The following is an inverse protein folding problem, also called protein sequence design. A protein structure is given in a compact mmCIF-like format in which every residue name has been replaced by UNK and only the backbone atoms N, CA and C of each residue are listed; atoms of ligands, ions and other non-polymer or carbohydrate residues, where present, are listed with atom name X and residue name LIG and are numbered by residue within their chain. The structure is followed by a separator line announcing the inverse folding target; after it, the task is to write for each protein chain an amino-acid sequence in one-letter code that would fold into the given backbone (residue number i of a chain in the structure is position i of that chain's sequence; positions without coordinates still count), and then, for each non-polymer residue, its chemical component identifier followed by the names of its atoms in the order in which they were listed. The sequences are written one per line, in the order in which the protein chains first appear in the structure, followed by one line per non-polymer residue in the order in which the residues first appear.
data_IF_974808870286
#
_entry.id   IF_974808870286
#
_cell.length_a   1.000
_cell.length_b   1.000
_cell.length_c   1.000
_cell.angle_alpha   90.00
_cell.angle_beta   90.00
_cell.angle_gamma   90.00
#
_symmetry.space_group_name_H-M   'P 1'
#
loop_
_entity.id
_entity.type
_entity.pdbx_description
1 polymer ?
#
# COMPACT_ATOMS: atom_id res chain seq x y z
N UNK A 1 -2.19 5.83 1.72
CA UNK A 1 -0.99 4.99 1.26
C UNK A 1 -0.84 5.04 -0.22
N UNK A 2 -1.87 4.99 -1.31
CA UNK A 2 -1.57 4.55 -2.83
C UNK A 2 -0.29 5.17 -3.07
N UNK A 3 -0.21 7.17 -3.03
CA UNK A 3 0.81 7.61 -3.81
C UNK A 3 2.26 7.73 -3.18
N UNK A 4 1.89 7.54 -1.96
CA UNK A 4 3.27 7.55 -1.03
C UNK A 4 3.52 5.90 -0.42
N UNK A 5 3.73 4.76 -0.96
CA UNK A 5 3.35 3.71 -0.58
C UNK A 5 5.03 3.50 0.47
N UNK A 6 6.31 4.41 -0.10
CA UNK A 6 7.49 4.19 1.23
C UNK A 6 6.91 5.12 2.59
N UNK A 7 6.28 5.58 2.60
CA UNK A 7 5.92 5.87 3.77
C UNK A 7 4.82 5.12 4.39
N UNK A 8 4.19 4.50 3.88
CA UNK A 8 3.17 4.21 4.39
C UNK A 8 3.47 2.82 5.11
N UNK A 9 4.71 2.18 4.05
CA UNK A 9 5.59 0.87 4.43
C UNK A 9 6.37 0.93 5.77
N UNK A 10 6.65 2.72 5.88
CA UNK A 10 7.66 3.15 7.09
C UNK A 10 6.64 3.00 8.51
N UNK A 11 5.57 3.91 8.43
CA UNK A 11 3.98 4.23 9.15
C UNK A 11 4.21 2.68 9.64
N UNK A 12 3.50 1.79 9.16
CA UNK A 12 3.25 0.56 9.52
C UNK A 12 4.64 -0.28 10.26
N UNK A 13 5.81 -0.40 9.86
CA UNK A 13 7.13 -0.51 10.36
C UNK A 13 6.99 0.07 12.06
N UNK A 14 6.97 1.33 11.85
CA UNK A 14 6.95 1.79 12.99
C UNK A 14 5.77 1.50 14.41
N UNK A 15 4.65 1.08 13.78
CA UNK A 15 3.52 0.86 14.68
C UNK A 15 3.78 -0.45 14.67
N UNK A 16 4.32 -1.74 14.37
CA UNK A 16 4.99 -2.69 14.54
C UNK A 16 5.76 -2.99 15.47
N UNK A 17 6.76 -2.39 15.05
CA UNK A 17 8.26 -2.22 16.21
C UNK A 17 8.04 -1.78 17.75
N UNK A 18 6.71 -1.05 17.51
CA UNK A 18 6.19 -0.67 19.02
C UNK A 18 5.42 -2.52 19.88
N UNK A 19 5.20 -3.22 19.30
CA UNK A 19 4.69 -4.13 19.83
C UNK A 19 3.43 -3.52 20.33
N UNK A 20 2.18 -3.28 20.03
CA UNK A 20 1.15 -2.78 20.60
C UNK A 20 0.52 -4.46 21.31
N UNK A 21 -0.33 -4.53 22.50
CA UNK A 21 -0.64 -5.77 22.92
C UNK A 21 -2.25 -5.80 21.83
N UNK A 22 -2.74 -4.46 21.57
CA UNK A 22 -3.41 -4.18 20.83
C UNK A 22 -3.57 -3.24 19.67
N UNK A 23 -4.51 -3.36 18.63
CA UNK A 23 -4.59 -2.25 17.64
C UNK A 23 -6.26 -1.59 17.92
N UNK A 24 -6.15 -0.48 18.05
CA UNK A 24 -8.15 0.02 17.56
C UNK A 24 -7.60 0.84 16.34
N UNK A 25 -8.57 0.10 15.26
CA UNK A 25 -8.85 0.90 13.84
C UNK A 25 -9.69 1.29 14.20
N UNK A 26 -9.91 2.74 13.05
CA UNK A 26 -10.77 3.58 13.06
C UNK A 26 -12.09 2.84 12.49
N UNK A 27 -11.91 1.39 11.41
CA UNK A 27 -13.26 0.59 11.07
C UNK A 27 -12.41 -0.45 11.54
N UNK A 28 -13.30 -1.26 11.73
CA UNK A 28 -12.96 -2.40 12.41
C UNK A 28 -13.25 -2.86 14.00
N UNK A 29 -12.81 -2.11 14.51
CA UNK A 29 -12.50 -2.04 16.51
C UNK A 29 -11.28 -2.49 16.26
N UNK A 30 -10.80 -3.71 17.62
CA UNK A 30 -10.19 -3.47 18.17
C UNK A 30 -9.48 -5.20 17.46
N UNK A 31 -7.95 -5.13 17.48
CA UNK A 31 -7.41 -6.28 16.62
C UNK A 31 -5.57 -6.28 16.95
N UNK A 32 -6.10 -7.84 16.99
CA UNK A 32 -4.52 -7.57 17.23
C UNK A 32 -2.97 -7.92 15.83
N UNK A 33 -2.30 -6.92 15.96
CA UNK A 33 -1.25 -6.22 15.05
C UNK A 33 0.09 -7.30 15.16
N UNK A 34 0.03 -8.97 14.68
CA UNK A 34 0.88 -10.16 14.95
C UNK A 34 1.67 -9.94 13.57
N UNK A 35 2.68 -10.45 13.45
CA UNK A 35 3.62 -10.59 12.28
C UNK A 35 2.31 -10.73 11.22
N UNK A 36 1.70 -11.91 11.39
CA UNK A 36 1.00 -12.60 10.27
C UNK A 36 0.12 -11.61 8.87
N UNK A 37 -0.47 -10.54 10.22
CA UNK A 37 -1.01 -9.40 9.86
C UNK A 37 0.06 -8.58 9.29
N UNK A 38 0.95 -7.90 9.94
CA UNK A 38 2.32 -7.08 9.39
C UNK A 38 2.17 -7.50 7.99
N UNK A 39 2.85 -8.72 7.80
CA UNK A 39 3.52 -9.70 6.71
C UNK A 39 2.24 -9.44 5.35
N UNK A 40 0.95 -9.85 5.59
CA UNK A 40 -0.34 -9.65 4.79
C UNK A 40 -0.69 -8.25 4.56
N UNK A 41 -0.72 -7.22 5.11
CA UNK A 41 -0.60 -5.69 4.79
C UNK A 41 0.88 -5.66 3.57
N UNK A 42 1.83 -5.56 4.37
CA UNK A 42 3.21 -5.29 3.24
C UNK A 42 2.98 -6.30 1.95
N UNK A 43 2.83 -7.61 1.66
CA UNK A 43 2.29 -8.20 0.71
C UNK A 43 1.29 -7.42 -0.42
N UNK A 44 0.10 -7.19 0.43
CA UNK A 44 -1.12 -6.35 -0.35
C UNK A 44 -1.10 -4.94 -1.23
N UNK A 45 -0.08 -4.28 0.03
CA UNK A 45 0.30 -2.97 -0.29
C UNK A 45 1.04 -2.79 -1.33
N UNK A 46 0.46 -1.53 -2.48
CA UNK A 46 1.42 -1.04 -3.50
C UNK A 46 2.77 -0.51 -3.35
N UNK A 47 3.85 -1.20 -3.93
CA UNK A 47 5.32 -0.66 -3.44
C UNK A 47 5.29 0.38 -4.43
N UNK A 48 4.77 0.70 -5.06
CA UNK A 48 5.07 2.23 -6.40
C UNK A 48 3.90 3.09 -6.48
N UNK A 49 4.14 4.17 -6.54
CA UNK A 49 3.14 5.72 -6.34
C UNK A 49 2.31 5.21 -7.58
N UNK A 50 1.00 4.81 -7.44
CA UNK A 50 -0.14 4.66 -7.98
C UNK A 50 -0.76 6.01 -8.02
N UNK A 51 -0.40 7.04 -8.56
CA UNK A 51 -1.08 8.22 -8.77
C UNK A 51 -1.25 8.87 -10.23
N UNK A 52 -2.17 9.89 -10.12
CA UNK A 52 -3.14 9.88 -11.84
C UNK A 52 -2.33 9.55 -12.83
N UNK A 53 -0.99 11.00 -12.80
CA UNK A 53 -0.35 10.67 -13.81
C UNK A 53 0.26 9.26 -13.85
N UNK A 54 1.01 8.81 -13.24
CA UNK A 54 1.51 7.14 -13.65
C UNK A 54 0.49 6.69 -14.43
N UNK A 55 -0.91 6.53 -13.87
CA UNK A 55 -2.31 5.82 -14.55
C UNK A 55 -2.49 6.49 -16.28
N UNK A 56 -2.62 7.50 -16.14
CA UNK A 56 -2.50 8.65 -17.59
C UNK A 56 -1.38 8.08 -18.00
N UNK A 57 -0.12 7.64 -18.21
CA UNK A 57 1.03 7.77 -18.68
C UNK A 57 0.97 6.35 -19.40
N UNK A 58 0.59 5.11 -18.25
CA UNK A 58 0.15 3.75 -18.89
C UNK A 58 -1.06 3.61 -19.76
N UNK A 59 -1.93 3.83 -19.41
CA UNK A 59 -2.81 4.14 -20.58
C UNK A 59 -2.33 4.88 -21.72
N UNK A 60 -1.78 5.61 -21.94
CA UNK A 60 -1.48 6.70 -22.97
C UNK A 60 -0.29 5.39 -23.84
N UNK A 61 0.32 5.06 -23.09
CA UNK A 61 1.78 4.08 -24.00
C UNK A 61 0.67 2.53 -24.34
N UNK A 62 0.08 2.52 -23.74
CA UNK A 62 -1.53 1.02 -24.13
C UNK A 62 -1.92 1.40 -25.52
N UNK A 63 -2.03 2.51 -25.15
CA UNK A 63 -3.04 2.75 -26.89
C UNK A 63 -2.15 3.37 -27.79
N UNK A 64 -0.82 4.17 -27.67
CA UNK A 64 0.13 3.58 -28.39
C UNK A 64 0.27 2.46 -28.90
N UNK A 65 0.65 1.76 -28.29
CA UNK A 65 1.22 -0.04 -28.28
C UNK A 65 0.10 -0.61 -29.77
N UNK A 66 -1.27 -0.24 -29.06
CA UNK A 66 -2.60 -1.12 -29.76
C UNK A 66 -2.86 0.00 -31.12
N UNK A 67 -1.93 1.15 -31.32
CA UNK A 67 -2.17 1.70 -32.65
C UNK A 67 -0.98 1.40 -33.91
N UNK A 68 0.22 1.26 -33.27
CA UNK A 68 1.42 0.67 -34.03
C UNK A 68 1.69 -0.71 -33.75
N UNK A 69 1.26 -1.64 -33.74
CA UNK A 69 0.65 -2.85 -33.58
C UNK A 69 0.16 -3.92 -34.89
#
# INVERSE_FOLDING_TARGET
PIFHPNQYRQSLKRVFEMNPQCLLLAHGGEVTFDEKAYQHILHTAPTKPMTHWRVTKVKARGLLFALFR
#
